data_IF_784531848081
#
_entry.id   IF_784531848081
#
_cell.length_a   1.000
_cell.length_b   1.000
_cell.length_c   1.000
_cell.angle_alpha   90.00
_cell.angle_beta   90.00
_cell.angle_gamma   90.00
#
_symmetry.space_group_name_H-M   'P 1'
#
loop_
_entity.id
_entity.type
_entity.pdbx_description
1 polymer ?
#
# COMPACT_ATOMS: atom_id res chain seq x y z
N UNK A 1 -3.09 70.58 50.28
CA UNK A 1 -4.00 69.71 48.88
C UNK A 1 -3.43 68.92 47.76
N UNK A 2 -4.36 67.87 47.41
CA UNK A 2 -4.07 66.45 46.63
C UNK A 2 -3.06 66.54 45.31
N UNK A 3 -1.81 66.07 45.80
CA UNK A 3 -2.29 64.62 45.65
C UNK A 3 -2.94 64.12 44.34
N UNK A 4 -1.93 63.97 43.10
CA UNK A 4 -2.25 63.14 41.94
C UNK A 4 -1.01 61.88 41.72
N UNK A 5 -1.05 60.89 41.94
CA UNK A 5 -0.21 59.57 41.78
C UNK A 5 0.39 59.90 39.97
N UNK A 6 1.63 60.11 40.11
CA UNK A 6 2.09 59.51 38.92
C UNK A 6 1.68 58.13 38.15
N UNK A 7 0.62 58.07 37.47
CA UNK A 7 -0.12 56.72 36.72
C UNK A 7 1.24 55.92 36.29
N UNK A 8 1.84 54.95 37.37
CA UNK A 8 2.66 53.92 37.11
C UNK A 8 2.38 53.18 35.63
N UNK A 9 3.44 52.96 34.91
CA UNK A 9 2.57 52.28 33.76
C UNK A 9 2.34 50.81 34.05
N UNK A 10 1.41 50.58 33.19
CA UNK A 10 0.91 49.42 33.08
C UNK A 10 2.17 48.54 33.21
N UNK A 11 2.67 47.52 33.79
CA UNK A 11 3.65 46.97 34.10
C UNK A 11 3.57 45.62 32.93
N UNK A 12 4.25 46.17 31.94
CA UNK A 12 4.00 44.63 30.21
C UNK A 12 4.52 43.17 31.08
N UNK A 13 2.51 42.66 31.08
CA UNK A 13 3.30 41.56 31.41
C UNK A 13 3.95 40.56 30.34
N UNK A 14 4.94 40.27 30.74
CA UNK A 14 5.41 38.75 29.99
C UNK A 14 4.81 38.22 29.26
N UNK A 15 4.54 38.48 27.91
CA UNK A 15 4.00 37.63 27.15
C UNK A 15 4.67 36.35 27.37
N UNK A 16 4.22 35.19 28.23
CA UNK A 16 4.26 34.11 28.78
C UNK A 16 5.31 33.10 27.27
N UNK A 17 6.47 33.59 27.58
CA UNK A 17 7.32 32.16 26.46
C UNK A 17 6.64 31.20 25.70
N UNK A 18 5.31 30.76 26.20
CA UNK A 18 4.90 29.37 26.63
C UNK A 18 3.85 28.59 25.39
N UNK A 19 3.81 29.00 24.06
CA UNK A 19 3.34 28.32 23.19
C UNK A 19 4.12 27.30 22.02
N UNK A 20 5.19 27.72 21.76
CA UNK A 20 6.14 27.23 20.82
C UNK A 20 5.93 25.49 21.42
N UNK A 21 6.20 24.63 22.21
CA UNK A 21 6.21 23.73 22.85
C UNK A 21 5.10 23.27 22.14
N UNK A 22 3.85 23.43 22.73
CA UNK A 22 2.75 23.03 22.28
C UNK A 22 2.42 22.85 20.43
N UNK A 23 2.70 24.27 20.15
CA UNK A 23 3.30 24.05 18.42
C UNK A 23 3.68 23.29 17.91
N UNK A 24 5.00 22.72 18.38
CA UNK A 24 5.89 21.81 17.96
C UNK A 24 5.45 20.32 18.39
N UNK A 25 4.38 20.34 19.60
CA UNK A 25 3.89 18.99 19.64
C UNK A 25 3.02 18.72 18.94
N UNK A 26 1.76 19.96 18.55
CA UNK A 26 1.26 19.43 17.61
C UNK A 26 1.10 19.46 16.05
N UNK A 27 2.34 20.06 15.45
CA UNK A 27 2.86 20.01 14.25
C UNK A 27 3.77 18.75 14.53
N UNK A 28 4.57 17.69 15.13
CA UNK A 28 4.90 16.76 15.22
C UNK A 28 3.84 15.54 15.09
N UNK A 29 2.46 16.12 15.69
CA UNK A 29 1.29 15.42 15.82
C UNK A 29 0.88 14.81 14.36
N UNK A 30 0.69 16.42 13.79
CA UNK A 30 0.41 16.36 12.17
C UNK A 30 0.86 15.45 11.01
N UNK A 31 2.44 15.62 11.29
CA UNK A 31 3.64 15.15 10.63
C UNK A 31 3.72 13.68 10.58
N UNK A 32 3.35 12.83 11.87
CA UNK A 32 3.29 11.71 12.03
C UNK A 32 1.91 10.96 11.90
N UNK A 33 0.49 11.63 11.46
CA UNK A 33 -0.32 11.25 11.22
C UNK A 33 -0.25 11.03 9.96
N UNK A 34 0.27 12.13 9.09
CA UNK A 34 0.84 12.14 7.56
C UNK A 34 1.44 10.59 7.22
N UNK A 35 2.44 11.21 7.91
CA UNK A 35 3.37 9.36 7.54
C UNK A 35 2.51 8.35 7.84
N UNK A 36 1.52 8.05 8.51
CA UNK A 36 0.77 6.97 8.66
C UNK A 36 -0.07 6.70 7.83
N UNK A 37 -0.70 7.93 7.37
CA UNK A 37 -1.67 7.97 6.22
C UNK A 37 -0.73 7.55 4.68
N UNK A 38 0.39 8.39 4.80
CA UNK A 38 1.23 7.54 3.48
C UNK A 38 1.96 6.07 3.38
N UNK A 39 2.17 5.86 4.56
CA UNK A 39 2.27 4.18 4.53
C UNK A 39 1.13 3.45 4.42
N UNK A 40 -0.11 3.63 4.43
CA UNK A 40 -1.32 3.04 4.68
C UNK A 40 -1.22 3.06 3.02
N UNK A 41 -1.53 4.20 2.53
CA UNK A 41 -1.70 4.82 1.08
C UNK A 41 -1.00 3.76 0.25
N UNK A 42 0.45 3.74 0.70
CA UNK A 42 1.84 3.14 -0.12
C UNK A 42 1.46 1.73 -0.34
N UNK A 43 0.99 1.14 1.10
CA UNK A 43 0.49 -0.15 1.33
C UNK A 43 -0.78 -0.97 0.73
N UNK A 44 -1.69 -0.25 0.22
CA UNK A 44 -2.70 -0.25 -0.79
C UNK A 44 -2.00 -0.49 -1.88
N UNK A 45 -1.61 1.19 -1.86
CA UNK A 45 -1.37 0.56 -3.71
C UNK A 45 -0.11 -0.46 -4.45
N UNK A 46 1.11 -0.90 -3.50
CA UNK A 46 1.35 -2.26 -3.31
C UNK A 46 0.32 -3.71 -3.46
N UNK A 47 -0.79 -3.72 -2.82
CA UNK A 47 -1.43 -4.66 -2.90
C UNK A 47 -1.97 -4.56 -4.12
N UNK A 48 -2.59 -3.33 -4.28
CA UNK A 48 -3.49 -3.05 -5.93
C UNK A 48 -2.55 -3.72 -7.02
N UNK A 49 -1.54 -3.12 -7.12
CA UNK A 49 -0.67 -3.44 -8.34
C UNK A 49 0.10 -4.99 -8.04
N UNK A 50 0.21 -5.50 -6.86
CA UNK A 50 0.40 -7.30 -6.97
C UNK A 50 -0.86 -7.70 -7.87
N UNK A 51 -2.19 -7.31 -7.01
CA UNK A 51 -3.28 -8.21 -7.56
C UNK A 51 -3.87 -8.18 -8.95
N UNK A 52 -3.42 -6.70 -9.48
CA UNK A 52 -3.58 -6.49 -10.96
C UNK A 52 -2.87 -6.94 -11.61
N UNK A 53 -1.18 -7.11 -11.31
CA UNK A 53 -0.09 -8.17 -11.73
C UNK A 53 -0.49 -9.54 -11.78
N UNK A 54 -0.94 -9.79 -10.69
CA UNK A 54 -1.47 -12.19 -10.50
C UNK A 54 -2.32 -12.14 -12.07
N UNK A 55 -3.24 -11.00 -11.41
CA UNK A 55 -4.70 -11.10 -13.03
C UNK A 55 -4.20 -11.20 -14.02
N UNK A 56 -3.01 -10.57 -14.59
CA UNK A 56 -2.74 -10.26 -15.67
C UNK A 56 -1.79 -11.26 -16.33
N UNK A 57 -0.98 -12.16 -15.62
CA UNK A 57 -0.57 -13.26 -15.38
C UNK A 57 -0.95 -14.24 -15.38
N UNK A 58 -2.19 -14.41 -14.82
CA UNK A 58 -3.19 -15.66 -14.59
C UNK A 58 -3.54 -15.91 -16.13
N UNK A 59 -4.31 -14.60 -16.75
CA UNK A 59 -4.86 -14.40 -17.96
C UNK A 59 -3.83 -15.09 -19.44
N UNK A 60 -2.84 -14.44 -18.90
CA UNK A 60 -1.71 -14.79 -20.01
C UNK A 60 -1.56 -16.41 -19.92
N UNK A 61 -1.34 -17.26 -18.84
CA UNK A 61 -0.66 -18.40 -18.71
C UNK A 61 -2.07 -19.07 -18.97
N UNK A 62 -3.75 -18.65 -18.95
CA UNK A 62 -4.83 -19.23 -19.47
C UNK A 62 -4.52 -19.53 -21.10
N UNK A 63 -4.27 -18.35 -22.03
CA UNK A 63 -3.98 -18.34 -23.33
C UNK A 63 -3.05 -19.45 -23.63
N UNK A 64 -1.73 -19.09 -22.98
CA UNK A 64 -0.84 -20.29 -22.79
C UNK A 64 -1.56 -21.72 -22.88
N UNK A 65 -2.11 -22.21 -22.08
CA UNK A 65 -3.03 -23.17 -22.12
C UNK A 65 -3.84 -23.88 -22.88
N UNK A 66 -4.21 -22.89 -23.11
CA UNK A 66 -5.29 -23.03 -24.57
C UNK A 66 -4.56 -23.20 -25.41
N UNK A 67 -3.92 -22.58 -25.97
CA UNK A 67 -3.12 -23.03 -27.26
C UNK A 67 -2.39 -24.00 -27.37
N UNK A 68 -1.68 -24.47 -26.43
CA UNK A 68 -1.13 -26.00 -26.10
C UNK A 68 -1.95 -27.36 -26.15
N UNK A 69 -3.05 -27.50 -25.42
CA UNK A 69 -4.06 -28.12 -24.95
C UNK A 69 -5.48 -28.37 -25.72
N UNK A 70 -5.84 -27.15 -26.70
CA UNK A 70 -6.82 -26.74 -26.93
C UNK A 70 -7.95 -26.74 -26.20
N UNK A 71 -8.09 -26.46 -25.34
CA UNK A 71 -9.16 -26.07 -24.69
C UNK A 71 -9.62 -25.06 -24.26
N UNK A 72 -10.51 -24.83 -23.61
CA UNK A 72 -11.61 -23.68 -23.50
C UNK A 72 -11.00 -22.78 -22.19
N UNK A 73 -11.16 -21.76 -22.18
CA UNK A 73 -10.89 -20.97 -20.55
C UNK A 73 -11.20 -21.70 -19.22
N UNK A 74 -12.35 -22.31 -18.95
CA UNK A 74 -12.90 -22.87 -17.53
C UNK A 74 -11.83 -23.83 -17.09
N UNK A 75 -11.71 -24.47 -18.55
CA UNK A 75 -10.69 -25.67 -18.56
C UNK A 75 -9.40 -25.34 -18.00
N UNK A 76 -8.94 -24.34 -18.87
CA UNK A 76 -7.56 -23.76 -19.20
C UNK A 76 -7.29 -23.40 -17.37
N UNK A 77 -8.21 -22.67 -16.84
CA UNK A 77 -8.36 -21.97 -15.39
C UNK A 77 -8.01 -23.34 -14.72
N UNK A 78 -8.84 -24.68 -14.22
CA UNK A 78 -8.79 -25.63 -13.46
C UNK A 78 -7.81 -26.50 -13.57
N UNK A 79 -7.15 -26.56 -15.00
CA UNK A 79 -5.50 -26.75 -14.86
C UNK A 79 -4.61 -26.42 -13.97
N UNK A 80 -4.95 -24.48 -14.10
CA UNK A 80 -3.85 -23.65 -13.19
C UNK A 80 -4.10 -23.88 -12.14
N UNK A 81 -5.77 -24.12 -11.50
CA UNK A 81 -5.47 -24.59 -10.01
C UNK A 81 -4.84 -25.85 -9.25
N UNK A 82 -5.21 -26.72 -10.50
CA UNK A 82 -4.51 -28.32 -10.15
C UNK A 82 -3.51 -28.32 -10.24
N UNK A 83 -2.60 -27.40 -10.89
CA UNK A 83 -1.47 -26.67 -10.63
C UNK A 83 -0.71 -26.19 -9.24
N UNK A 84 -1.16 -25.94 -9.18
CA UNK A 84 -1.31 -24.65 -7.93
C UNK A 84 -1.53 -25.26 -6.57
N UNK A 85 -1.92 -26.58 -6.44
CA UNK A 85 -2.68 -27.45 -5.74
C UNK A 85 -1.77 -28.50 -5.43
N UNK A 86 -1.34 -29.22 -6.81
CA UNK A 86 -0.32 -29.97 -6.87
C UNK A 86 1.18 -29.23 -6.26
N UNK A 87 1.44 -27.93 -6.53
CA UNK A 87 2.70 -27.65 -5.61
C UNK A 87 2.95 -26.80 -4.61
N UNK A 88 1.27 -26.95 -3.65
CA UNK A 88 1.46 -25.88 -2.34
C UNK A 88 1.30 -24.52 -2.67
N UNK A 89 1.60 -23.85 -3.90
CA UNK A 89 1.91 -22.54 -4.37
C UNK A 89 0.45 -21.80 -4.76
N UNK A 90 0.50 -20.04 -4.28
CA UNK A 90 -0.96 -19.41 -5.01
C UNK A 90 -0.47 -19.67 -6.59
N UNK A 91 -1.84 -19.82 -7.41
CA UNK A 91 -2.27 -19.72 -8.67
C UNK A 91 -1.33 -18.95 -9.22
N UNK A 92 -1.57 -17.48 -8.93
CA UNK A 92 -0.48 -15.94 -9.37
C UNK A 92 0.92 -16.51 -9.42
N UNK A 93 1.50 -17.46 -8.41
CA UNK A 93 2.74 -17.33 -8.65
C UNK A 93 3.17 -18.72 -10.03
N UNK A 94 2.33 -19.99 -9.74
CA UNK A 94 2.49 -20.62 -11.33
C UNK A 94 2.23 -20.20 -12.23
N UNK A 95 1.48 -19.35 -12.23
CA UNK A 95 1.34 -18.53 -14.12
C UNK A 95 2.49 -17.47 -14.45
N UNK A 96 2.99 -16.92 -12.88
CA UNK A 96 4.52 -16.16 -13.21
C UNK A 96 5.65 -17.03 -13.81
N UNK A 97 5.38 -18.13 -13.14
CA UNK A 97 6.74 -19.13 -13.78
C UNK A 97 6.25 -19.31 -14.82
N UNK A 98 5.16 -19.96 -16.05
CA UNK A 98 4.66 -20.23 -17.06
C UNK A 98 4.76 -19.04 -17.87
N UNK A 99 5.16 -17.78 -17.44
CA UNK A 99 5.05 -16.77 -18.94
C UNK A 99 6.02 -16.12 -18.50
N UNK A 100 7.25 -16.71 -17.43
CA UNK A 100 8.35 -15.54 -17.47
C UNK A 100 9.54 -16.57 -18.05
N UNK A 101 9.31 -17.91 -18.28
CA UNK A 101 10.02 -18.50 -19.12
C UNK A 101 11.37 -19.51 -18.81
N UNK A 102 10.45 -20.36 -17.61
CA UNK A 102 11.46 -20.75 -16.62
C UNK A 102 11.07 -23.21 -16.66
N UNK A 103 9.17 -22.97 -16.73
CA UNK A 103 8.63 -24.26 -15.98
C UNK A 103 8.35 -24.57 -17.93
N UNK A 104 8.99 -25.77 -18.01
CA UNK A 104 7.77 -26.50 -19.53
C UNK A 104 6.26 -26.56 -19.06
N UNK A 105 5.74 -25.88 -19.83
CA UNK A 105 4.42 -26.38 -20.08
C UNK A 105 3.57 -27.93 -19.44
N UNK A 106 2.96 -28.10 -18.65
CA UNK A 106 2.62 -29.51 -17.99
C UNK A 106 2.66 -30.18 -19.62
N UNK A 107 3.06 -31.42 -19.74
CA UNK A 107 2.86 -32.37 -20.50
C UNK A 107 1.66 -33.12 -20.62
N UNK A 108 1.58 -33.83 -21.00
CA UNK A 108 0.03 -34.56 -20.92
C UNK A 108 0.46 -36.23 -19.90
#
# INVERSE_FOLDING_TARGET
MAGMPLDEPPGVEPVAPRDHATALLEALRAVFALVDELEALRTENRQLKEALEGRALIERAKGMLMAVRGCDEGTAFQLLVALSRKQGRKVRAVAADMTTGGAPLPLP
#
